data_IF_230237991363
#
_entry.id   IF_230237991363
#
_cell.length_a   1.000
_cell.length_b   1.000
_cell.length_c   1.000
_cell.angle_alpha   90.00
_cell.angle_beta   90.00
_cell.angle_gamma   90.00
#
_symmetry.space_group_name_H-M   'P 1'
#
loop_
_entity.id
_entity.type
_entity.pdbx_description
1 polymer ?
#
# COMPACT_ATOMS: atom_id res chain seq x y z
N UNK A 1 23.42 22.54 18.11
CA UNK A 1 23.72 21.41 16.91
C UNK A 1 23.67 20.25 16.91
N UNK A 2 22.87 19.33 16.50
CA UNK A 2 22.73 18.36 16.78
C UNK A 2 23.97 17.60 15.32
N UNK A 3 24.80 16.94 16.43
CA UNK A 3 26.23 15.49 15.64
C UNK A 3 25.46 14.51 14.67
N UNK A 4 25.01 14.47 13.60
CA UNK A 4 24.75 13.76 13.20
C UNK A 4 26.70 12.65 13.33
N UNK A 5 25.97 11.76 13.81
CA UNK A 5 26.83 10.22 14.04
C UNK A 5 27.05 9.65 12.53
N UNK A 6 27.85 9.96 11.73
CA UNK A 6 27.66 8.99 10.20
C UNK A 6 28.07 7.57 11.28
N UNK A 7 26.93 6.82 10.25
CA UNK A 7 26.63 5.32 10.40
C UNK A 7 27.77 4.51 9.85
N UNK A 8 28.57 3.44 10.59
CA UNK A 8 29.65 2.36 10.54
C UNK A 8 28.98 2.09 8.77
N UNK A 9 30.03 1.33 8.21
CA UNK A 9 30.03 0.72 7.49
C UNK A 9 29.57 -0.94 7.88
N UNK A 10 30.05 -0.99 9.18
CA UNK A 10 29.35 -2.62 9.62
C UNK A 10 27.82 -2.20 10.38
N UNK A 11 27.39 -1.38 10.52
CA UNK A 11 25.76 -0.83 10.80
C UNK A 11 25.24 -1.22 9.23
N UNK A 12 25.74 0.11 8.35
CA UNK A 12 25.27 -0.68 7.30
C UNK A 12 24.49 -1.58 6.60
N UNK A 13 25.88 -2.35 6.01
CA UNK A 13 25.92 -4.29 5.97
C UNK A 13 24.80 -4.86 7.15
N UNK A 14 24.85 -5.00 7.95
CA UNK A 14 23.48 -5.35 9.00
C UNK A 14 22.20 -4.91 9.20
N UNK A 15 22.46 -3.63 8.54
CA UNK A 15 20.82 -3.23 7.83
C UNK A 15 20.37 -3.80 6.43
N UNK A 16 21.27 -3.82 5.54
CA UNK A 16 21.08 -4.59 4.54
C UNK A 16 21.02 -5.97 4.39
N UNK A 17 22.20 -6.65 5.65
CA UNK A 17 21.44 -8.05 5.00
C UNK A 17 20.17 -8.60 5.68
N UNK A 18 19.03 -7.90 6.68
CA UNK A 18 18.20 -7.74 6.95
C UNK A 18 17.01 -7.42 6.17
N UNK A 19 17.30 -6.00 5.85
CA UNK A 19 16.48 -5.14 4.60
C UNK A 19 16.39 -6.10 3.20
N UNK A 20 17.56 -6.55 3.05
CA UNK A 20 16.89 -7.65 1.56
C UNK A 20 16.19 -8.87 1.57
N UNK A 21 16.28 -9.50 2.34
CA UNK A 21 15.22 -10.88 2.47
C UNK A 21 14.23 -10.27 2.65
N UNK A 22 13.88 -9.14 3.77
CA UNK A 22 12.54 -8.84 4.03
C UNK A 22 11.74 -8.16 2.94
N UNK A 23 12.57 -7.46 1.68
CA UNK A 23 12.07 -6.79 0.62
C UNK A 23 11.74 -8.18 -0.89
N UNK A 24 12.39 -9.20 -0.32
CA UNK A 24 12.47 -10.19 -1.18
C UNK A 24 11.05 -11.14 -0.77
N UNK A 25 10.76 -11.21 0.13
CA UNK A 25 9.53 -12.16 0.95
C UNK A 25 8.41 -11.00 0.59
N UNK A 26 8.31 -9.73 1.23
CA UNK A 26 7.29 -8.61 0.75
C UNK A 26 6.93 -8.84 -1.03
N UNK A 27 7.92 -8.42 -1.56
CA UNK A 27 7.55 -8.95 -3.25
C UNK A 27 7.08 -9.67 -3.96
N UNK A 28 7.58 -10.58 -3.07
CA UNK A 28 6.77 -12.61 -3.71
C UNK A 28 5.09 -12.30 -3.10
N UNK A 29 5.27 -11.76 -2.00
CA UNK A 29 4.19 -11.70 -1.29
C UNK A 29 3.22 -10.49 -2.48
N UNK A 30 3.67 -9.41 -2.92
CA UNK A 30 3.49 -8.55 -3.73
C UNK A 30 2.57 -9.19 -5.15
N UNK A 31 3.52 -9.64 -5.79
CA UNK A 31 3.60 -10.77 -7.08
C UNK A 31 2.00 -11.57 -6.76
N UNK A 32 2.54 -12.44 -5.44
CA UNK A 32 0.81 -13.26 -5.18
C UNK A 32 -0.52 -12.84 -5.09
N UNK A 33 -0.25 -11.32 -4.36
CA UNK A 33 -1.11 -10.63 -4.60
C UNK A 33 -2.00 -10.21 -5.61
N UNK A 34 -1.09 -9.98 -6.59
CA UNK A 34 -1.29 -9.16 -7.61
C UNK A 34 -1.93 -10.37 -9.28
N UNK A 35 -1.29 -11.67 -8.63
CA UNK A 35 -2.07 -12.75 -9.39
C UNK A 35 -3.62 -13.07 -8.63
N UNK A 36 -4.00 -13.00 -7.55
CA UNK A 36 -4.68 -13.15 -6.78
C UNK A 36 -5.82 -11.83 -7.51
N UNK A 37 -5.42 -10.48 -7.45
CA UNK A 37 -6.40 -9.78 -7.89
C UNK A 37 -6.73 -10.03 -9.78
N UNK A 38 -5.58 -10.52 -10.64
CA UNK A 38 -5.73 -11.09 -11.78
C UNK A 38 -6.98 -12.23 -11.76
N UNK A 39 -7.22 -13.45 -10.91
CA UNK A 39 -7.92 -14.24 -11.22
C UNK A 39 -9.36 -13.35 -10.53
N UNK A 40 -9.40 -12.88 -9.46
CA UNK A 40 -10.75 -12.58 -9.10
C UNK A 40 -11.09 -11.47 -10.09
N UNK A 41 -10.66 -10.80 -11.18
CA UNK A 41 -11.00 -9.92 -12.02
C UNK A 41 -11.43 -11.12 -13.07
N UNK A 42 -11.65 -12.10 -13.34
CA UNK A 42 -11.78 -13.13 -14.31
C UNK A 42 -12.57 -13.85 -13.96
N UNK A 43 -12.90 -14.56 -12.57
CA UNK A 43 -13.99 -15.47 -11.96
C UNK A 43 -15.12 -14.64 -11.25
N UNK A 44 -14.90 -13.21 -10.99
CA UNK A 44 -15.92 -12.50 -10.16
C UNK A 44 -15.68 -10.87 -10.96
N UNK A 45 -15.95 -10.40 -12.43
CA UNK A 45 -16.12 -8.91 -12.40
C UNK A 45 -16.45 -8.20 -11.71
N UNK A 46 -17.56 -8.48 -11.45
CA UNK A 46 -18.69 -7.43 -10.73
C UNK A 46 -17.71 -7.68 -9.27
N UNK A 47 -17.19 -7.59 -8.66
CA UNK A 47 -16.42 -7.61 -7.21
C UNK A 47 -15.06 -6.72 -7.78
N UNK A 48 -14.07 -6.90 -9.18
CA UNK A 48 -13.58 -5.92 -9.98
C UNK A 48 -13.91 -4.64 -10.00
N UNK A 49 -14.97 -4.09 -10.41
CA UNK A 49 -15.94 -2.99 -10.63
C UNK A 49 -15.47 -1.92 -9.07
N UNK A 50 -15.35 -2.74 -8.35
CA UNK A 50 -15.53 -1.29 -6.90
C UNK A 50 -13.71 -0.69 -7.37
N UNK A 51 -14.40 0.66 -6.91
CA UNK A 51 -13.48 1.59 -6.79
C UNK A 51 -12.09 1.16 -6.28
N UNK A 52 -12.70 0.64 -4.47
CA UNK A 52 -11.67 0.11 -3.83
C UNK A 52 -10.48 -0.89 -3.99
N UNK A 53 -11.38 -1.49 -5.14
CA UNK A 53 -10.82 -3.24 -5.54
C UNK A 53 -9.10 -2.54 -6.78
N UNK A 54 -10.11 -1.16 -7.45
CA UNK A 54 -8.69 -0.59 -8.31
C UNK A 54 -7.89 -0.45 -7.42
N UNK A 55 -8.14 0.67 -6.73
CA UNK A 55 -7.58 1.02 -5.75
C UNK A 55 -6.49 0.22 -5.10
N UNK A 56 -6.86 -0.77 -4.36
CA UNK A 56 -5.73 -1.94 -3.79
C UNK A 56 -5.08 -2.62 -5.00
N UNK A 57 -5.60 -2.26 -6.20
CA UNK A 57 -4.29 -2.88 -7.01
C UNK A 57 -3.25 -1.97 -7.21
N UNK A 58 -3.69 -0.62 -7.67
CA UNK A 58 -2.30 0.58 -7.72
C UNK A 58 -1.77 0.71 -6.77
N UNK A 59 -2.21 0.48 -5.31
CA UNK A 59 -0.88 0.11 -4.62
C UNK A 59 -0.48 -0.46 -4.20
N UNK A 60 -0.65 -2.50 -4.73
CA UNK A 60 0.18 -3.23 -4.98
C UNK A 60 1.06 -3.05 -6.14
N UNK A 61 0.88 -2.21 -6.90
CA UNK A 61 1.92 -2.16 -8.13
C UNK A 61 3.08 -1.39 -7.75
N UNK A 62 2.50 -0.09 -6.67
CA UNK A 62 3.70 0.93 -6.29
C UNK A 62 4.35 0.22 -5.36
N UNK A 63 4.10 -0.93 -4.32
CA UNK A 63 4.87 -1.78 -3.45
C UNK A 63 5.87 -2.73 -4.45
N UNK A 64 5.54 -3.15 -5.63
CA UNK A 64 6.49 -3.79 -6.19
C UNK A 64 7.17 -2.98 -6.54
N UNK A 65 6.84 -1.64 -7.31
CA UNK A 65 8.08 -0.80 -7.83
C UNK A 65 8.71 -0.23 -6.41
N UNK A 66 8.33 -0.38 -5.08
CA UNK A 66 9.33 0.26 -4.25
C UNK A 66 9.89 -1.21 -4.31
N UNK A 67 10.05 -2.06 -4.02
CA UNK A 67 10.53 -3.06 -3.32
C UNK A 67 11.61 -3.65 -4.10
N UNK A 68 11.10 -3.49 -5.70
CA UNK A 68 12.17 -3.21 -7.02
C UNK A 68 13.48 -2.15 -6.53
N UNK A 69 13.17 -0.96 -6.59
CA UNK A 69 13.87 0.05 -6.74
C UNK A 69 14.69 -0.13 -5.18
N UNK A 70 14.31 -0.51 -4.36
CA UNK A 70 14.88 -0.86 -2.77
C UNK A 70 15.84 -2.03 -3.34
N UNK A 71 15.96 -2.84 -3.68
CA UNK A 71 16.61 -4.25 -4.08
C UNK A 71 17.44 -4.05 -5.14
N UNK A 72 17.40 -2.89 -6.13
CA UNK A 72 18.33 -2.19 -7.28
C UNK A 72 19.13 -1.76 -6.00
N UNK A 73 19.01 -0.75 -5.13
CA UNK A 73 19.84 0.28 -4.42
C UNK A 73 21.01 -0.65 -3.20
N UNK A 74 20.53 -1.58 -2.58
CA UNK A 74 21.27 -2.30 -1.72
C UNK A 74 21.81 -3.25 -2.07
N UNK A 75 21.42 -3.98 -3.59
CA UNK A 75 21.70 -5.01 -4.34
C UNK A 75 22.91 -4.78 -5.58
N UNK A 76 22.55 -3.47 -6.12
CA UNK A 76 23.56 -3.21 -7.19
C UNK A 76 24.34 -2.28 -6.44
N UNK A 77 25.78 -2.55 -6.96
CA UNK A 77 26.96 -1.58 -6.12
C UNK A 77 26.31 -0.19 -7.36
N UNK A 78 25.38 0.53 -7.11
CA UNK A 78 25.11 1.80 -8.23
C UNK A 78 26.00 2.65 -7.96
N UNK A 79 27.09 2.84 -8.83
CA UNK A 79 27.91 4.23 -8.40
C UNK A 79 27.51 5.65 -8.70
N UNK A 80 27.91 6.39 -8.26
CA UNK A 80 27.69 7.64 -8.27
C UNK A 80 27.41 8.17 -10.04
N UNK A 81 26.11 8.28 -10.08
CA UNK A 81 25.32 8.71 -11.62
C UNK A 81 24.09 8.59 -11.52
N UNK A 82 23.54 8.86 -12.22
CA UNK A 82 21.94 9.31 -12.63
C UNK A 82 21.39 8.04 -12.42
N UNK A 83 22.31 6.84 -12.58
CA UNK A 83 21.11 5.50 -11.99
C UNK A 83 20.60 5.66 -10.50
N UNK A 84 21.78 6.50 -10.07
CA UNK A 84 21.87 6.26 -8.39
C UNK A 84 20.76 7.25 -8.32
N UNK A 85 20.34 8.78 -8.67
CA UNK A 85 19.54 9.68 -8.46
C UNK A 85 18.31 8.92 -8.93
N UNK A 86 18.15 8.56 -9.67
CA UNK A 86 16.86 7.43 -10.38
C UNK A 86 15.92 6.46 -9.87
N UNK A 87 17.17 5.86 -9.01
CA UNK A 87 16.51 5.07 -7.88
C UNK A 87 16.29 5.73 -6.78
N UNK A 88 16.59 6.69 -6.30
CA UNK A 88 16.47 7.06 -4.91
C UNK A 88 15.03 8.10 -5.28
N UNK A 89 14.80 8.39 -6.37
CA UNK A 89 13.49 9.03 -6.67
C UNK A 89 12.45 8.09 -7.08
N UNK A 90 12.64 6.98 -7.66
CA UNK A 90 12.12 5.83 -8.01
C UNK A 90 11.72 5.26 -6.19
N UNK A 91 12.43 5.32 -5.41
CA UNK A 91 11.50 5.18 -4.48
C UNK A 91 11.19 6.47 -3.63
N UNK A 92 11.19 7.37 -3.93
CA UNK A 92 10.13 8.18 -2.91
C UNK A 92 9.17 8.41 -3.21
N UNK A 93 8.90 8.41 -4.96
CA UNK A 93 7.78 8.26 -5.84
C UNK A 93 6.93 7.34 -5.78
N UNK A 94 7.46 6.02 -5.75
CA UNK A 94 6.63 4.30 -5.14
C UNK A 94 6.09 5.02 -4.02
N UNK A 95 6.92 5.18 -3.03
CA UNK A 95 6.59 5.16 -1.89
C UNK A 95 5.36 6.55 -0.95
N UNK A 96 5.21 7.46 -2.11
CA UNK A 96 4.71 8.27 -1.65
C UNK A 96 3.37 8.42 -2.19
N UNK A 97 3.17 8.02 -3.31
CA UNK A 97 1.88 7.34 -4.56
C UNK A 97 1.51 5.94 -3.72
N UNK A 98 1.86 5.04 -2.92
CA UNK A 98 1.76 4.00 -2.61
C UNK A 98 0.90 4.71 -0.54
N UNK A 99 1.52 5.75 -0.23
CA UNK A 99 1.01 6.11 0.88
C UNK A 99 -0.27 6.95 0.63
N UNK A 100 -0.36 7.65 -0.82
CA UNK A 100 -1.54 8.35 -1.14
C UNK A 100 -2.85 7.52 -1.69
N UNK A 101 -2.55 6.12 -2.21
CA UNK A 101 -3.32 5.19 -2.46
C UNK A 101 -3.98 4.60 -1.29
N UNK A 102 -3.11 4.29 -0.32
CA UNK A 102 -4.07 3.80 1.16
C UNK A 102 -4.69 5.20 1.78
N UNK A 103 -4.68 6.45 1.57
CA UNK A 103 -5.07 7.86 2.33
C UNK A 103 -6.72 7.29 1.43
N UNK A 104 -6.70 7.38 -0.13
CA UNK A 104 -7.77 7.30 -0.05
C UNK A 104 -8.68 5.90 -0.19
N UNK A 105 -7.91 4.87 -0.33
CA UNK A 105 -8.50 3.29 0.37
C UNK A 105 -9.05 3.56 2.06
N UNK A 106 -8.59 4.28 2.59
CA UNK A 106 -8.88 4.75 4.24
C UNK A 106 -10.65 5.99 3.95
N UNK A 107 -9.95 6.63 3.11
CA UNK A 107 -11.39 7.94 2.98
C UNK A 107 -12.43 7.07 2.32
N UNK A 108 -12.24 6.25 1.75
CA UNK A 108 -13.36 5.47 0.83
C UNK A 108 -14.44 4.65 2.23
N UNK A 109 -13.23 4.18 3.13
CA UNK A 109 -13.64 2.88 3.97
C UNK A 109 -14.42 3.84 4.51
N UNK A 110 -14.10 4.85 5.42
CA UNK A 110 -14.77 6.07 6.16
C UNK A 110 -16.28 6.09 5.72
N UNK A 111 -15.87 6.74 4.69
CA UNK A 111 -17.39 7.34 3.84
C UNK A 111 -18.50 6.13 4.05
N UNK A 112 -18.34 5.04 3.79
CA UNK A 112 -18.85 3.80 3.81
C UNK A 112 -19.29 3.78 5.22
N UNK A 113 -18.39 3.50 5.65
CA UNK A 113 -18.50 3.51 7.11
C UNK A 113 -19.59 4.64 8.13
N UNK A 114 -19.91 5.77 7.43
CA UNK A 114 -20.30 6.97 8.01
C UNK A 114 -22.01 6.70 7.46
N UNK A 115 -21.91 6.38 6.03
CA UNK A 115 -23.44 6.40 5.62
C UNK A 115 -23.79 5.00 5.56
N UNK A 116 -23.36 3.84 5.78
CA UNK A 116 -23.79 2.54 6.86
C UNK A 116 -24.61 2.68 7.93
N UNK A 117 -23.67 3.60 9.09
CA UNK A 117 -24.11 4.03 10.47
C UNK A 117 -25.24 4.61 10.28
N UNK A 118 -24.86 5.90 9.28
CA UNK A 118 -26.30 6.73 9.48
C UNK A 118 -27.43 6.00 8.91
N UNK A 119 -27.43 4.96 7.86
CA UNK A 119 -28.43 4.22 7.44
C UNK A 119 -28.63 3.11 8.40
N UNK A 120 -28.43 2.61 9.66
CA UNK A 120 -28.36 1.35 10.61
C UNK A 120 -29.02 2.98 11.97
N UNK A 121 -29.20 3.82 11.95
CA UNK A 121 -29.34 4.30 12.82
C UNK A 121 -30.94 5.15 12.31
N UNK A 122 -31.44 5.58 10.77
CA UNK A 122 -32.57 5.14 10.12
C UNK A 122 -33.21 4.38 10.27
N UNK A 123 -32.99 3.34 9.60
CA UNK A 123 -33.16 2.08 10.21
C UNK A 123 -33.89 1.81 11.92
N UNK A 124 -32.93 1.66 12.72
CA UNK A 124 -33.38 2.08 14.20
C UNK A 124 -34.51 3.11 14.67
N UNK A 125 -34.34 4.13 13.98
CA UNK A 125 -35.60 5.47 13.94
C UNK A 125 -36.58 4.35 13.61
N UNK A 126 -37.04 4.07 11.99
CA UNK A 126 -37.85 3.53 11.44
C UNK A 126 -38.98 2.60 12.21
N UNK A 127 -37.97 1.74 13.12
CA UNK A 127 -38.33 0.39 14.00
C UNK A 127 -38.60 0.99 15.20
N UNK A 128 -38.65 2.34 15.90
CA UNK A 128 -38.75 3.04 16.91
C UNK A 128 -40.43 3.68 16.59
N UNK A 129 -40.33 4.10 15.42
CA UNK A 129 -41.23 4.67 15.03
C UNK A 129 -42.95 4.01 15.29
N UNK A 130 -42.41 2.95 14.19
CA UNK A 130 -43.60 1.78 14.30
C UNK A 130 -44.20 1.48 15.70
N UNK A 131 -43.37 1.15 16.52
CA UNK A 131 -44.03 0.83 18.43
C UNK A 131 -44.69 1.97 18.72
N UNK A 132 -44.58 3.03 18.45
CA UNK A 132 -45.59 3.90 18.92
C UNK A 132 -47.10 4.08 18.71
N UNK A 133 -46.94 3.14 17.69
CA UNK A 133 -48.54 3.19 16.57
C UNK A 133 -49.33 2.11 16.67
N UNK A 134 -48.45 1.42 17.75
CA UNK A 134 -49.25 -0.27 18.68
C UNK A 134 -49.94 -0.18 19.50
#
# INVERSE_FOLDING_TARGET
>A
MASITPISRDQFNFIAQICVPLNIISLISSIASCMTFGFIRIYYPNLADRVSFRLSFAALFCDIGYSVHILILLGLDVGIGFSCIYTVWGVVFFGLTSLFFIVCIALVCIMILFYCSLHMYFICLSFFDFRIFI
#
